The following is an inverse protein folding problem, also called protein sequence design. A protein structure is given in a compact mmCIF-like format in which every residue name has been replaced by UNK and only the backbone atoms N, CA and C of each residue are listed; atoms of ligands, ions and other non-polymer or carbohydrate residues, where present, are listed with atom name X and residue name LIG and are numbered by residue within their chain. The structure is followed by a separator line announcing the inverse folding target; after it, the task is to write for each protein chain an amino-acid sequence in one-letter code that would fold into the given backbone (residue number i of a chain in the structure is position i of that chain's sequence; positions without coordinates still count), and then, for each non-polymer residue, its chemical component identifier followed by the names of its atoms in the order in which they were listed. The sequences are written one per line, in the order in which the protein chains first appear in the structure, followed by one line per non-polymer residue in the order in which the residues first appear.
data_IF_367689971100
#
_entry.id   IF_367689971100
#
_cell.length_a   1.000
_cell.length_b   1.000
_cell.length_c   1.000
_cell.angle_alpha   90.00
_cell.angle_beta   90.00
_cell.angle_gamma   90.00
#
_symmetry.space_group_name_H-M   'P 1'
#
loop_
_entity.id
_entity.type
_entity.pdbx_description
1 polymer ?
#
# COMPACT_ATOMS: atom_id res chain seq x y z
N UNK A 1 -35.94 23.50 -37.22
CA UNK A 1 -35.86 24.77 -36.32
C UNK A 1 -36.79 24.74 -35.77
N UNK A 2 -36.52 25.29 -34.05
CA UNK A 2 -36.38 26.75 -33.98
C UNK A 2 -34.71 26.92 -33.51
N UNK A 3 -34.49 27.92 -33.27
CA UNK A 3 -33.34 28.45 -32.72
C UNK A 3 -33.39 28.65 -30.93
N UNK A 4 -32.85 28.36 -30.25
CA UNK A 4 -32.65 29.19 -28.58
C UNK A 4 -31.81 30.23 -28.71
N UNK A 5 -32.29 31.75 -28.21
CA UNK A 5 -32.30 32.89 -27.81
C UNK A 5 -30.52 33.09 -27.56
N UNK A 6 -29.85 34.08 -27.58
CA UNK A 6 -28.68 34.55 -26.96
C UNK A 6 -29.04 35.60 -25.65
N UNK A 7 -29.03 35.27 -24.59
CA UNK A 7 -29.15 36.43 -23.60
C UNK A 7 -27.65 37.08 -23.10
N UNK A 8 -27.33 38.46 -22.68
CA UNK A 8 -26.59 38.58 -22.61
C UNK A 8 -26.48 39.68 -21.17
N UNK A 9 -25.58 40.17 -20.21
CA UNK A 9 -25.36 40.52 -18.74
C UNK A 9 -25.38 39.58 -17.60
N UNK A 10 -24.15 40.58 -16.99
CA UNK A 10 -23.57 41.78 -16.98
C UNK A 10 -22.46 41.69 -15.90
N UNK A 11 -21.44 42.45 -16.16
CA UNK A 11 -20.12 42.63 -14.95
C UNK A 11 -20.64 43.61 -14.47
N UNK A 12 -20.11 43.67 -12.93
CA UNK A 12 -19.65 45.06 -12.17
C UNK A 12 -18.45 44.96 -11.37
N UNK A 13 -17.16 45.56 -12.46
CA UNK A 13 -15.88 45.60 -12.29
C UNK A 13 -15.50 46.94 -11.25
N UNK A 14 -15.04 47.19 -10.07
CA UNK A 14 -14.59 48.16 -9.56
C UNK A 14 -13.39 47.54 -9.11
N UNK A 15 -12.34 48.05 -9.18
CA UNK A 15 -10.66 47.73 -8.89
C UNK A 15 -10.33 49.43 -7.60
N UNK A 16 -9.01 49.41 -7.47
CA UNK A 16 -8.07 49.35 -6.33
C UNK A 16 -7.85 50.78 -5.57
N UNK A 17 -7.03 50.96 -4.45
CA UNK A 17 -6.53 51.70 -3.82
C UNK A 17 -5.60 51.22 -2.96
N UNK A 18 -4.28 51.93 -2.82
CA UNK A 18 -3.20 52.05 -1.64
C UNK A 18 -3.25 53.21 -1.63
N UNK A 19 -2.22 53.53 -0.59
CA UNK A 19 -0.94 53.21 0.03
C UNK A 19 -0.50 53.70 1.29
N UNK A 20 0.59 53.23 1.92
CA UNK A 20 1.78 54.26 2.47
C UNK A 20 2.59 53.34 3.44
N UNK A 21 3.96 53.66 3.11
CA UNK A 21 5.13 53.81 3.76
C UNK A 21 4.99 53.55 5.62
N UNK A 22 5.76 53.05 6.05
CA UNK A 22 7.48 52.65 5.93
C UNK A 22 8.43 52.35 7.06
N UNK A 23 9.59 52.02 6.87
CA UNK A 23 10.59 52.02 7.75
C UNK A 23 10.77 50.54 8.10
N UNK A 24 12.14 49.55 8.28
CA UNK A 24 13.55 49.70 8.43
C UNK A 24 13.97 49.24 10.08
N UNK A 25 14.91 48.60 9.98
CA UNK A 25 15.95 48.87 10.84
C UNK A 25 16.47 47.29 10.63
N UNK A 26 17.43 47.38 9.66
CA UNK A 26 18.91 46.31 9.61
C UNK A 26 19.61 46.35 11.14
N UNK A 27 20.56 45.58 11.52
CA UNK A 27 22.19 45.52 10.65
C UNK A 27 22.60 43.79 10.44
N UNK A 28 23.96 43.72 9.63
CA UNK A 28 24.66 43.31 9.47
C UNK A 28 25.49 42.46 10.71
N UNK A 29 26.53 42.15 10.90
CA UNK A 29 27.14 40.83 9.59
C UNK A 29 28.66 40.21 10.37
N UNK A 30 29.17 39.18 9.81
CA UNK A 30 30.39 39.03 9.59
C UNK A 30 31.27 38.46 10.45
N UNK A 31 32.44 37.19 10.33
CA UNK A 31 33.17 36.69 11.03
C UNK A 31 32.90 35.62 12.29
N UNK A 32 34.31 34.57 12.14
CA UNK A 32 35.50 33.84 11.34
C UNK A 32 35.93 32.74 12.17
N UNK A 33 37.11 31.99 11.40
CA UNK A 33 38.15 31.28 11.37
C UNK A 33 37.85 29.80 11.72
N UNK A 34 38.31 28.65 11.48
CA UNK A 34 39.03 28.08 10.59
C UNK A 34 40.50 27.70 11.32
N UNK A 35 41.27 26.70 10.96
CA UNK A 35 41.97 25.64 10.76
C UNK A 35 41.85 24.01 11.30
N UNK A 36 42.69 22.88 10.72
CA UNK A 36 43.56 22.55 9.83
C UNK A 36 43.91 21.24 9.55
N UNK A 37 43.79 20.97 8.43
CA UNK A 37 45.14 19.71 8.14
C UNK A 37 44.10 18.31 8.16
N UNK A 38 43.99 17.43 6.99
CA UNK A 38 44.64 17.14 5.75
C UNK A 38 45.50 15.79 6.31
N UNK A 39 45.94 15.29 5.51
CA UNK A 39 46.89 14.18 6.05
C UNK A 39 46.74 12.26 5.26
N UNK A 40 46.26 12.11 3.96
CA UNK A 40 46.37 11.43 3.14
C UNK A 40 47.09 10.24 3.62
N UNK A 41 46.44 9.08 3.56
CA UNK A 41 46.78 7.57 2.44
C UNK A 41 47.91 6.43 3.43
N UNK A 42 47.45 5.33 3.01
CA UNK A 42 48.46 4.04 1.91
C UNK A 42 48.94 3.11 2.78
N UNK A 43 49.26 2.08 2.18
CA UNK A 43 49.41 0.66 2.62
C UNK A 43 49.28 -0.79 3.65
N UNK A 44 48.89 -1.62 3.33
CA UNK A 44 49.73 -2.46 2.20
C UNK A 44 48.82 -4.35 2.93
N UNK A 45 48.37 -4.80 1.86
CA UNK A 45 48.53 -6.46 1.40
C UNK A 45 48.47 -7.38 2.05
N UNK A 46 48.17 -7.99 1.53
CA UNK A 46 48.07 -10.18 1.79
C UNK A 46 48.92 -10.59 3.00
N UNK A 47 49.05 -11.88 3.09
CA UNK A 47 48.50 -13.07 2.60
C UNK A 47 48.94 -14.30 3.26
N UNK A 48 48.38 -15.39 3.71
CA UNK A 48 48.91 -16.83 3.75
C UNK A 48 50.17 -17.30 4.93
N UNK A 49 50.17 -18.35 5.16
CA UNK A 49 49.71 -19.32 5.43
C UNK A 49 50.48 -20.40 6.24
N UNK A 50 49.53 -21.49 7.00
CA UNK A 50 50.20 -23.05 7.05
C UNK A 50 51.20 -22.94 8.26
N UNK A 51 51.13 -24.13 9.29
CA UNK A 51 51.51 -25.59 9.96
C UNK A 51 51.99 -25.70 11.09
N UNK A 52 52.31 -26.85 11.24
CA UNK A 52 53.22 -27.47 12.47
C UNK A 52 52.77 -26.94 13.90
N UNK A 53 52.95 -28.11 14.46
CA UNK A 53 52.46 -29.67 14.57
C UNK A 53 52.44 -30.26 16.00
N UNK A 54 51.88 -31.04 16.50
CA UNK A 54 51.90 -32.40 17.58
C UNK A 54 52.81 -31.96 18.74
N UNK A 55 52.51 -32.41 19.97
CA UNK A 55 52.79 -32.83 21.25
C UNK A 55 51.98 -33.04 22.38
N UNK A 56 52.32 -33.82 23.00
CA UNK A 56 51.63 -34.33 24.65
C UNK A 56 51.32 -33.45 25.45
N UNK A 57 50.63 -33.46 26.42
CA UNK A 57 49.84 -34.21 27.66
C UNK A 57 50.68 -33.22 28.69
N UNK A 58 49.62 -32.51 29.49
CA UNK A 58 49.65 -32.49 31.44
C UNK A 58 48.36 -31.40 31.08
N UNK A 59 47.91 -31.89 32.58
CA UNK A 59 46.41 -31.55 33.44
C UNK A 59 47.32 -29.96 34.47
N UNK A 60 46.17 -28.83 34.16
CA UNK A 60 45.51 -28.88 35.13
C UNK A 60 44.01 -27.18 35.06
N UNK A 61 43.62 -27.38 35.90
CA UNK A 61 42.75 -25.90 36.23
C UNK A 61 41.59 -25.47 35.09
N UNK A 62 40.74 -25.64 34.54
CA UNK A 62 40.14 -25.02 33.84
C UNK A 62 38.87 -24.04 34.69
N UNK A 63 39.26 -22.63 34.36
CA UNK A 63 38.52 -21.56 34.64
C UNK A 63 37.35 -21.70 34.16
N UNK A 64 35.68 -21.88 35.08
CA UNK A 64 34.49 -21.73 34.31
C UNK A 64 34.25 -20.20 33.51
N UNK A 65 34.26 -20.82 32.35
CA UNK A 65 33.93 -19.20 31.46
C UNK A 65 32.21 -19.02 32.24
N UNK A 66 31.50 -17.31 32.13
CA UNK A 66 30.59 -17.71 32.71
C UNK A 66 29.63 -18.11 31.46
N UNK A 67 28.67 -18.57 31.40
CA UNK A 67 27.61 -18.42 30.13
C UNK A 67 26.55 -17.79 29.80
N UNK A 68 27.12 -17.60 28.39
CA UNK A 68 26.64 -16.44 27.35
C UNK A 68 25.12 -16.19 27.58
N UNK A 69 24.30 -17.09 28.26
CA UNK A 69 22.97 -16.77 28.80
C UNK A 69 22.87 -15.66 29.90
N UNK A 70 24.01 -15.78 30.42
CA UNK A 70 23.59 -14.69 31.79
C UNK A 70 24.33 -13.71 31.39
N UNK A 71 25.16 -13.18 30.46
CA UNK A 71 25.36 -11.68 30.27
C UNK A 71 24.58 -11.60 29.36
N UNK A 72 23.66 -12.09 28.57
CA UNK A 72 22.35 -11.81 27.62
C UNK A 72 21.23 -11.66 28.37
N UNK A 73 21.21 -12.13 29.93
CA UNK A 73 19.84 -12.12 30.83
C UNK A 73 20.30 -10.57 31.20
N UNK A 74 21.63 -9.97 31.87
CA UNK A 74 22.12 -8.82 31.94
C UNK A 74 22.08 -7.81 31.39
N UNK A 75 22.11 -7.94 29.76
CA UNK A 75 21.97 -7.07 29.22
C UNK A 75 20.37 -6.41 28.55
N UNK A 76 19.86 -7.52 29.55
CA UNK A 76 17.75 -7.46 28.76
C UNK A 76 17.36 -6.72 29.91
N UNK A 77 18.11 -6.98 31.22
CA UNK A 77 17.91 -6.23 32.71
C UNK A 77 18.35 -4.41 32.63
N UNK A 78 19.39 -4.54 32.14
CA UNK A 78 19.90 -2.97 32.18
C UNK A 78 19.48 -2.29 31.09
N UNK A 79 18.47 -2.69 29.71
CA UNK A 79 17.93 -2.21 29.14
C UNK A 79 16.53 -1.75 29.65
N UNK A 80 15.78 -2.66 30.43
CA UNK A 80 14.47 -2.34 30.86
C UNK A 80 14.70 -1.11 31.93
N UNK A 81 15.27 -1.14 32.43
CA UNK A 81 15.42 -0.30 33.77
C UNK A 81 15.45 1.66 33.23
N UNK A 82 16.12 1.62 31.87
CA UNK A 82 15.91 2.89 31.38
C UNK A 82 14.63 3.04 30.47
N UNK A 83 13.50 1.85 30.64
CA UNK A 83 12.17 2.55 29.90
C UNK A 83 11.70 3.17 31.00
N UNK A 84 10.60 4.52 30.48
CA UNK A 84 9.96 5.44 31.55
C UNK A 84 9.01 4.88 32.19
N UNK A 85 8.35 4.73 33.09
CA UNK A 85 7.43 4.31 33.79
C UNK A 85 6.28 3.84 33.27
N UNK A 86 5.68 4.39 32.57
CA UNK A 86 4.41 4.75 31.49
C UNK A 86 4.99 3.49 30.78
N UNK A 87 5.91 3.68 29.96
CA UNK A 87 6.04 2.41 28.84
C UNK A 87 6.64 0.90 29.06
N UNK A 88 6.47 0.75 30.55
CA UNK A 88 6.46 -0.74 30.71
C UNK A 88 5.16 -1.63 30.30
N UNK A 89 5.72 -2.70 30.01
CA UNK A 89 4.60 -3.53 29.28
C UNK A 89 3.47 -3.83 29.88
N UNK A 90 3.21 -3.56 31.52
CA UNK A 90 2.30 -3.40 32.12
C UNK A 90 1.17 -2.66 32.29
N UNK A 91 2.16 -1.27 31.76
CA UNK A 91 1.33 0.00 31.46
C UNK A 91 0.78 0.64 30.26
N UNK A 92 1.59 -0.16 29.17
CA UNK A 92 1.17 0.09 27.65
C UNK A 92 -0.38 0.47 27.20
N UNK A 93 -0.78 -0.99 27.85
CA UNK A 93 -2.44 -0.89 27.95
C UNK A 93 -3.21 0.00 28.61
N UNK A 94 -2.52 0.57 29.81
CA UNK A 94 -3.88 1.42 31.14
C UNK A 94 -4.25 2.73 30.55
N UNK A 95 -3.61 2.94 29.27
CA UNK A 95 -4.36 4.50 28.92
C UNK A 95 -5.09 4.05 26.80
N UNK A 96 -5.06 2.83 26.82
CA UNK A 96 -5.51 2.53 25.41
C UNK A 96 -6.95 2.91 25.38
N UNK A 97 -7.22 3.93 24.19
CA UNK A 97 -8.32 4.50 23.80
C UNK A 97 -9.44 3.50 23.13
N UNK A 98 -10.15 3.01 24.62
CA UNK A 98 -11.35 1.86 24.35
C UNK A 98 -12.48 2.99 24.33
N UNK A 99 -12.74 4.03 23.40
CA UNK A 99 -13.80 4.86 23.31
C UNK A 99 -14.57 3.43 22.00
N UNK A 100 -16.12 4.10 22.39
CA UNK A 100 -16.44 3.05 21.42
C UNK A 100 -16.72 3.90 20.14
N UNK A 101 -17.24 3.19 18.93
CA UNK A 101 -17.55 4.35 17.91
C UNK A 101 -19.34 5.03 18.18
N UNK A 102 -19.75 4.79 19.20
CA UNK A 102 -21.62 5.58 19.46
C UNK A 102 -20.81 6.71 20.23
N UNK A 103 -19.51 6.66 21.08
CA UNK A 103 -18.58 8.08 21.71
C UNK A 103 -18.14 8.91 21.00
N UNK A 104 -18.06 8.58 19.72
CA UNK A 104 -17.53 9.87 18.61
C UNK A 104 -19.08 10.92 17.88
N UNK A 105 -18.58 11.94 17.94
CA UNK A 105 -19.54 12.96 17.39
C UNK A 105 -20.31 12.74 15.98
N UNK A 106 -21.37 12.48 16.03
CA UNK A 106 -21.96 12.48 14.70
C UNK A 106 -21.51 13.14 13.16
N UNK A 107 -21.61 12.82 12.31
CA UNK A 107 -21.20 13.28 11.16
C UNK A 107 -19.74 12.26 10.65
N UNK A 108 -18.93 13.39 10.18
CA UNK A 108 -17.57 12.60 9.20
C UNK A 108 -16.60 12.19 10.96
N UNK A 109 -16.55 12.83 11.76
CA UNK A 109 -15.98 11.86 12.71
C UNK A 109 -15.80 10.81 13.37
N UNK A 110 -17.28 10.46 13.74
CA UNK A 110 -17.77 8.81 13.86
C UNK A 110 -17.74 8.35 12.49
N UNK A 111 -18.00 8.61 11.33
CA UNK A 111 -17.66 7.87 10.32
C UNK A 111 -15.89 7.79 9.92
N UNK A 112 -15.17 8.39 10.34
CA UNK A 112 -13.93 8.23 10.33
C UNK A 112 -13.32 7.25 11.69
N UNK A 113 -13.81 7.38 12.20
CA UNK A 113 -13.57 6.28 13.56
C UNK A 113 -14.03 4.86 12.90
N UNK A 114 -15.27 4.66 12.25
CA UNK A 114 -15.95 3.59 11.67
C UNK A 114 -15.14 2.86 10.45
N UNK A 115 -14.35 3.46 9.58
CA UNK A 115 -13.38 3.39 8.36
C UNK A 115 -12.29 2.80 9.28
N UNK A 116 -11.90 3.33 10.52
CA UNK A 116 -10.67 2.84 10.85
C UNK A 116 -10.63 1.90 11.82
N UNK A 117 -11.91 1.05 12.28
CA UNK A 117 -11.80 0.11 12.80
C UNK A 117 -11.26 -1.65 12.11
N UNK A 118 -11.40 -1.48 10.55
CA UNK A 118 -10.86 -2.38 9.83
C UNK A 118 -9.58 -1.91 8.69
N UNK A 119 -8.55 -2.52 8.61
CA UNK A 119 -7.84 -2.26 7.47
C UNK A 119 -9.18 -3.06 6.22
N UNK A 120 -9.67 -3.36 5.90
CA UNK A 120 -10.40 -3.31 4.74
C UNK A 120 -12.16 -2.46 4.49
N UNK A 121 -12.12 -1.78 5.58
CA UNK A 121 -13.05 -0.38 5.20
C UNK A 121 -11.99 0.70 4.84
N UNK A 122 -10.63 0.75 4.62
CA UNK A 122 -9.79 1.65 4.30
C UNK A 122 -9.52 2.21 3.02
N UNK A 123 -10.54 2.63 2.39
CA UNK A 123 -10.54 2.84 0.85
C UNK A 123 -10.90 4.28 0.71
N UNK A 124 -10.34 4.90 -0.65
CA UNK A 124 -10.55 6.04 -0.81
C UNK A 124 -10.89 6.04 -2.54
N UNK A 125 -11.80 7.12 -2.63
CA UNK A 125 -11.71 7.52 -4.28
C UNK A 125 -10.14 7.63 -4.74
N UNK A 126 -9.96 7.59 -5.97
CA UNK A 126 -8.87 7.89 -7.19
C UNK A 126 -8.99 8.85 -8.00
N UNK A 127 -10.14 8.75 -7.76
CA UNK A 127 -10.66 10.40 -8.99
C UNK A 127 -9.67 9.99 -10.15
N UNK A 128 -9.76 8.79 -10.57
CA UNK A 128 -8.94 8.50 -12.33
C UNK A 128 -9.15 9.97 -13.26
N UNK A 129 -10.66 10.05 -13.37
CA UNK A 129 -11.33 11.00 -14.70
C UNK A 129 -10.56 12.17 -14.49
N UNK A 130 -10.31 12.97 -13.16
CA UNK A 130 -10.18 13.99 -12.67
C UNK A 130 -8.33 14.41 -13.16
N UNK A 131 -7.54 13.52 -12.33
CA UNK A 131 -6.30 13.14 -12.93
C UNK A 131 -5.87 13.17 -14.49
N UNK A 132 -6.78 12.41 -15.02
CA UNK A 132 -6.68 12.26 -16.70
C UNK A 132 -7.35 13.42 -17.37
N UNK A 133 -7.64 14.37 -16.55
CA UNK A 133 -8.19 15.58 -16.85
C UNK A 133 -7.22 16.47 -16.68
N UNK A 134 -6.66 16.66 -15.77
CA UNK A 134 -5.18 17.58 -15.31
C UNK A 134 -4.06 17.23 -15.83
N UNK A 135 -3.75 16.08 -16.39
CA UNK A 135 -3.03 16.11 -16.76
C UNK A 135 -2.81 15.76 -19.02
N UNK A 136 -4.13 15.76 -18.92
CA UNK A 136 -4.09 16.47 -20.52
C UNK A 136 -4.23 18.02 -20.78
N UNK A 137 -4.62 18.42 -19.50
CA UNK A 137 -4.50 19.85 -19.74
C UNK A 137 -2.80 20.51 -19.94
N UNK A 138 -2.17 19.48 -18.85
CA UNK A 138 -0.91 20.15 -18.90
C UNK A 138 -0.06 19.48 -20.06
N UNK A 139 -0.62 18.14 -20.78
CA UNK A 139 0.19 18.34 -22.32
C UNK A 139 -0.41 19.24 -23.76
N UNK A 140 -1.57 19.62 -22.95
CA UNK A 140 -1.83 20.77 -24.45
C UNK A 140 -1.37 22.11 -23.43
N UNK A 141 -0.78 22.58 -22.62
CA UNK A 141 0.13 23.63 -22.26
C UNK A 141 1.75 23.15 -22.93
N UNK A 142 2.02 22.22 -22.92
CA UNK A 142 3.37 21.61 -23.05
C UNK A 142 3.01 21.84 -24.83
N UNK A 143 2.81 20.91 -25.35
CA UNK A 143 2.40 21.21 -26.50
C UNK A 143 2.32 22.27 -27.46
N UNK A 144 1.83 23.88 -26.79
CA UNK A 144 2.30 25.05 -26.63
C UNK A 144 3.10 25.60 -27.03
N UNK A 145 3.76 25.13 -25.97
CA UNK A 145 5.45 25.39 -26.19
C UNK A 145 6.85 25.01 -26.93
N UNK A 146 5.88 23.38 -27.15
CA UNK A 146 6.87 22.86 -27.90
C UNK A 146 6.73 23.16 -29.73
N UNK A 147 5.69 23.61 -30.01
CA UNK A 147 4.93 24.24 -31.17
C UNK A 147 5.73 25.65 -31.07
N UNK A 148 5.88 26.65 -30.55
CA UNK A 148 6.60 27.79 -30.21
C UNK A 148 7.57 28.06 -30.58
N UNK A 149 8.66 26.83 -29.51
CA UNK A 149 10.08 26.43 -29.81
C UNK A 149 10.69 25.85 -31.27
N UNK A 150 9.72 25.01 -31.75
CA UNK A 150 9.94 24.49 -32.96
C UNK A 150 9.57 25.76 -34.06
N UNK A 151 8.66 26.63 -34.56
CA UNK A 151 8.58 27.69 -34.96
C UNK A 151 9.96 28.66 -34.64
N UNK A 152 10.44 28.28 -33.60
CA UNK A 152 12.00 29.15 -33.69
C UNK A 152 12.85 28.69 -34.05
N UNK A 153 13.16 27.37 -33.59
CA UNK A 153 14.13 26.66 -34.48
C UNK A 153 14.44 26.73 -35.70
N UNK A 154 12.92 26.60 -36.00
CA UNK A 154 12.63 26.67 -37.79
C UNK A 154 13.13 27.90 -38.35
N UNK A 155 12.97 29.17 -37.98
CA UNK A 155 13.71 29.90 -38.23
C UNK A 155 14.87 30.44 -38.10
N UNK A 156 15.77 29.83 -37.04
CA UNK A 156 16.71 30.46 -36.93
C UNK A 156 17.66 29.17 -38.01
N UNK A 157 16.93 28.24 -38.66
CA UNK A 157 17.30 27.16 -39.63
C UNK A 157 17.89 27.83 -40.55
N UNK A 158 16.50 28.59 -41.24
CA UNK A 158 16.38 29.24 -42.52
C UNK A 158 17.08 30.49 -42.49
N UNK A 159 17.34 31.01 -41.28
CA UNK A 159 18.15 32.28 -41.26
C UNK A 159 19.78 31.75 -41.25
N UNK A 160 20.30 30.63 -41.13
CA UNK A 160 21.02 30.42 -40.60
C UNK A 160 22.04 30.45 -39.46
N UNK A 161 20.97 31.27 -38.14
CA UNK A 161 21.91 31.68 -37.35
C UNK A 161 22.56 30.81 -36.88
N UNK A 162 23.99 30.60 -35.83
CA UNK A 162 24.85 29.68 -35.46
C UNK A 162 24.38 29.33 -33.82
N UNK A 163 23.04 30.49 -33.19
CA UNK A 163 22.50 30.12 -32.12
C UNK A 163 21.86 28.42 -32.03
N UNK A 164 21.52 28.16 -32.69
CA UNK A 164 21.09 26.35 -32.51
C UNK A 164 22.59 25.71 -32.14
N UNK A 165 23.91 25.96 -32.53
CA UNK A 165 24.66 24.91 -32.62
C UNK A 165 25.63 25.50 -31.57
N UNK A 166 25.63 27.24 -31.09
CA UNK A 166 27.04 27.33 -29.88
C UNK A 166 25.51 28.05 -28.84
N UNK A 167 25.77 27.26 -27.59
CA UNK A 167 25.44 27.99 -26.37
C UNK A 167 25.67 29.17 -26.07
N UNK A 168 26.95 29.68 -26.65
CA UNK A 168 27.02 30.94 -26.42
C UNK A 168 26.10 32.21 -27.24
N UNK A 169 25.68 31.98 -28.33
CA UNK A 169 24.65 32.43 -29.14
C UNK A 169 23.40 31.95 -28.92
N UNK A 170 23.23 30.98 -28.33
CA UNK A 170 21.89 30.72 -28.13
C UNK A 170 20.95 31.51 -27.18
N UNK A 171 21.57 32.45 -26.26
CA UNK A 171 20.90 33.62 -25.42
C UNK A 171 20.80 34.75 -25.55
N UNK A 172 21.41 34.98 -27.03
CA UNK A 172 21.85 36.46 -27.67
C UNK A 172 20.90 37.36 -28.65
N UNK A 173 20.58 38.74 -28.06
CA UNK A 173 19.81 39.53 -28.58
C UNK A 173 18.20 39.06 -28.12
N UNK A 174 17.05 39.80 -28.39
CA UNK A 174 15.91 39.70 -28.65
C UNK A 174 15.40 37.98 -28.51
N UNK A 175 15.70 37.05 -30.00
CA UNK A 175 15.02 36.48 -30.14
C UNK A 175 15.50 35.43 -28.84
N UNK A 176 17.11 35.35 -28.49
CA UNK A 176 17.62 34.18 -28.03
C UNK A 176 17.15 34.57 -26.73
N UNK A 177 16.71 35.75 -25.82
CA UNK A 177 15.96 36.15 -24.29
C UNK A 177 14.47 35.18 -24.71
N UNK A 178 14.22 35.54 -25.81
CA UNK A 178 12.38 34.62 -25.79
C UNK A 178 12.81 33.28 -26.29
N UNK A 179 13.64 32.91 -27.01
CA UNK A 179 14.22 31.58 -26.83
C UNK A 179 14.32 30.92 -25.55
N UNK A 180 15.62 31.41 -24.36
CA UNK A 180 15.61 31.12 -22.95
C UNK A 180 14.09 31.29 -22.46
N UNK A 181 13.10 32.31 -22.66
CA UNK A 181 12.32 32.34 -21.87
C UNK A 181 10.82 30.86 -22.17
N UNK A 182 11.07 30.32 -23.44
CA UNK A 182 10.47 29.20 -23.75
C UNK A 182 10.87 28.04 -22.93
N UNK A 183 12.40 27.97 -23.05
CA UNK A 183 12.58 26.76 -22.46
C UNK A 183 12.55 26.56 -20.88
N UNK A 184 12.46 28.00 -20.29
CA UNK A 184 12.47 27.78 -18.62
C UNK A 184 10.80 27.94 -18.71
N UNK A 185 9.76 27.98 -19.38
CA UNK A 185 8.42 27.93 -19.12
C UNK A 185 8.60 26.42 -19.33
N UNK A 186 8.67 25.74 -20.11
CA UNK A 186 8.82 24.66 -20.70
C UNK A 186 9.62 23.51 -19.44
N UNK A 187 10.78 23.70 -19.09
CA UNK A 187 11.26 23.16 -17.48
C UNK A 187 10.25 23.40 -16.26
N UNK A 188 9.53 24.95 -15.73
CA UNK A 188 8.12 24.54 -15.18
C UNK A 188 7.53 24.20 -15.29
N UNK A 189 6.87 23.42 -16.30
CA UNK A 189 5.88 22.81 -16.83
C UNK A 189 6.18 21.42 -17.18
N UNK A 190 7.78 20.68 -17.11
CA UNK A 190 7.81 19.77 -17.18
C UNK A 190 7.98 19.01 -15.60
N UNK A 191 8.40 20.02 -14.98
CA UNK A 191 8.56 19.55 -13.30
C UNK A 191 6.92 19.22 -13.10
N UNK A 192 6.13 19.56 -13.46
CA UNK A 192 4.53 20.18 -12.72
C UNK A 192 4.09 19.19 -13.42
N UNK A 193 4.11 18.51 -14.77
CA UNK A 193 3.73 17.29 -15.60
C UNK A 193 3.84 15.56 -14.81
N UNK A 194 5.21 15.68 -14.94
CA UNK A 194 6.09 14.52 -14.28
C UNK A 194 5.74 14.60 -12.61
N UNK A 195 5.58 15.45 -11.73
CA UNK A 195 4.87 15.51 -10.92
C UNK A 195 3.69 14.61 -10.79
N UNK A 196 2.62 15.37 -11.69
CA UNK A 196 1.08 14.45 -11.99
C UNK A 196 1.20 13.14 -12.48
N UNK A 197 2.04 12.97 -13.39
CA UNK A 197 2.24 11.56 -13.76
C UNK A 197 3.23 10.82 -12.72
N UNK A 198 3.73 11.23 -11.67
CA UNK A 198 4.31 10.20 -10.52
C UNK A 198 3.01 9.90 -9.80
N UNK A 199 2.56 10.89 -9.31
CA UNK A 199 1.06 11.17 -8.55
C UNK A 199 0.11 10.20 -8.98
N UNK A 200 -0.37 10.03 -10.22
CA UNK A 200 -0.99 9.22 -10.44
C UNK A 200 -0.82 7.84 -11.08
N UNK A 201 0.88 7.52 -11.12
CA UNK A 201 1.14 6.40 -11.62
C UNK A 201 1.44 5.71 -9.93
N UNK A 202 1.58 6.34 -9.01
CA UNK A 202 1.43 5.91 -7.74
C UNK A 202 0.04 5.33 -7.04
N UNK A 203 -1.38 6.68 -7.33
CA UNK A 203 -2.69 6.15 -7.23
C UNK A 203 -3.17 4.91 -8.16
N UNK A 204 -2.63 4.48 -8.76
CA UNK A 204 -2.54 3.79 -10.36
C UNK A 204 -2.66 2.38 -9.54
N UNK A 205 -1.32 2.41 -8.70
CA UNK A 205 -0.18 1.07 -8.58
C UNK A 205 -1.18 0.90 -7.09
N UNK A 206 -2.44 1.10 -6.34
CA UNK A 206 -3.10 0.67 -5.39
C UNK A 206 -3.85 -0.59 -5.90
N UNK A 207 -4.03 -1.34 -5.03
CA UNK A 207 -5.32 -2.76 -4.87
C UNK A 207 -6.53 -1.53 -5.38
N UNK A 208 -7.36 -2.12 -6.03
CA UNK A 208 -8.73 -1.99 -6.30
C UNK A 208 -9.81 -2.41 -5.05
N UNK A 209 -10.14 -1.82 -4.61
CA UNK A 209 -11.39 -2.30 -3.07
C UNK A 209 -11.71 -3.60 -3.84
N UNK A 210 -11.95 -4.68 -2.74
CA UNK A 210 -12.75 -5.80 -2.96
C UNK A 210 -14.32 -5.43 -2.75
N UNK A 211 -15.05 -6.05 -3.73
CA UNK A 211 -16.51 -5.56 -4.29
C UNK A 211 -17.39 -5.35 -2.71
N UNK A 212 -16.95 -6.86 -1.61
CA UNK A 212 -17.59 -7.21 -0.53
C UNK A 212 -17.05 -5.96 0.51
N UNK A 213 -16.23 -4.97 0.49
CA UNK A 213 -15.85 -4.17 1.38
C UNK A 213 -16.36 -2.64 1.10
N UNK A 214 -16.43 -2.68 -0.19
CA UNK A 214 -16.87 -1.29 -0.82
C UNK A 214 -18.43 -1.46 -0.35
N UNK A 215 -19.58 -2.69 -1.12
CA UNK A 215 -20.83 -2.77 -0.77
C UNK A 215 -20.84 -2.72 1.03
N UNK A 216 -19.85 -3.05 1.52
CA UNK A 216 -20.00 -2.96 3.31
C UNK A 216 -19.89 -1.67 3.71
N UNK A 217 -18.78 -1.00 3.04
CA UNK A 217 -19.56 1.16 3.22
C UNK A 217 -20.64 1.39 2.90
N UNK A 218 -20.48 1.14 1.71
CA UNK A 218 -21.88 1.71 0.74
C UNK A 218 -23.18 1.22 1.89
N UNK A 219 -23.53 -0.22 2.11
CA UNK A 219 -24.54 -0.13 3.49
C UNK A 219 -24.68 0.22 5.21
N UNK A 220 -23.19 0.49 4.88
CA UNK A 220 -22.88 1.52 6.37
C UNK A 220 -23.59 3.17 6.18
N UNK A 221 -23.51 3.66 4.78
CA UNK A 221 -23.39 4.63 4.62
C UNK A 221 -25.19 4.67 4.93
N UNK A 222 -25.85 3.71 3.30
CA UNK A 222 -27.62 3.86 3.49
C UNK A 222 -28.03 3.95 4.79
N UNK A 223 -27.54 2.85 5.73
CA UNK A 223 -28.25 2.45 6.80
C UNK A 223 -27.96 3.75 8.23
N UNK A 224 -26.88 4.52 7.90
CA UNK A 224 -26.48 5.30 8.98
C UNK A 224 -26.65 6.75 8.40
N UNK A 225 -26.58 7.15 7.55
CA UNK A 225 -26.32 8.32 6.47
C UNK A 225 -25.22 9.25 7.75
N UNK A 226 -24.00 8.76 7.35
CA UNK A 226 -23.42 9.47 8.17
C UNK A 226 -23.11 10.72 7.97
N UNK A 227 -22.87 11.22 7.05
CA UNK A 227 -22.94 12.12 5.97
C UNK A 227 -24.14 13.13 5.21
N UNK A 228 -23.46 14.09 4.80
CA UNK A 228 -24.67 14.71 4.11
C UNK A 228 -24.72 13.75 2.69
N UNK A 229 -26.10 13.59 2.06
CA UNK A 229 -26.70 13.08 0.61
C UNK A 229 -25.81 13.30 -0.48
N UNK A 230 -25.19 14.49 -0.63
CA UNK A 230 -24.17 15.54 -1.61
C UNK A 230 -22.56 14.62 -1.44
N UNK A 231 -22.65 14.35 -0.43
CA UNK A 231 -21.06 13.51 -0.19
C UNK A 231 -21.17 11.95 -0.15
N UNK A 232 -22.52 11.34 -0.21
CA UNK A 232 -22.23 10.27 -0.26
C UNK A 232 -22.65 10.20 -1.53
N UNK A 233 -22.86 11.12 -2.56
CA UNK A 233 -22.46 10.38 -4.10
C UNK A 233 -21.01 10.46 -4.35
N UNK A 234 -20.35 10.93 -3.70
CA UNK A 234 -18.60 10.57 -3.97
C UNK A 234 -18.82 8.57 -4.00
N UNK A 235 -19.32 8.12 -3.30
CA UNK A 235 -19.28 6.53 -3.18
C UNK A 235 -20.23 5.73 -4.04
N UNK A 236 -21.24 6.75 -5.18
CA UNK A 236 -22.01 5.72 -5.95
C UNK A 236 -21.00 5.14 -7.10
N UNK A 237 -19.72 5.50 -7.33
CA UNK A 237 -18.93 4.87 -8.46
C UNK A 237 -17.74 3.43 -7.71
N UNK A 238 -17.86 2.18 -7.98
CA UNK A 238 -17.32 1.18 -7.50
C UNK A 238 -16.13 1.24 -8.37
N UNK A 239 -15.74 1.83 -9.71
CA UNK A 239 -15.00 1.54 -10.29
C UNK A 239 -13.79 2.28 -9.89
N UNK A 240 -13.95 3.22 -9.25
CA UNK A 240 -12.76 4.16 -8.88
C UNK A 240 -12.09 4.20 -7.59
N UNK A 241 -12.27 3.31 -6.62
CA UNK A 241 -12.05 2.70 -5.38
C UNK A 241 -11.24 2.19 -5.35
N UNK A 242 -10.04 2.33 -4.59
CA UNK A 242 -9.00 1.80 -4.14
C UNK A 242 -8.73 1.13 -2.67
N UNK A 243 -8.15 0.35 -2.51
CA UNK A 243 -7.99 0.15 -1.04
C UNK A 243 -6.31 0.65 -0.51
N UNK A 244 -6.15 1.37 0.39
CA UNK A 244 -5.12 1.72 1.06
C UNK A 244 -3.52 1.11 1.32
N UNK A 245 -4.42 -0.32 1.93
CA UNK A 245 -3.62 -1.55 2.35
C UNK A 245 -3.82 -2.41 1.67
N UNK A 246 -2.50 -3.34 1.33
CA UNK A 246 -2.39 -3.80 0.59
C UNK A 246 -3.15 -5.32 0.84
N UNK A 247 -4.02 -6.05 0.20
CA UNK A 247 -5.32 -6.92 0.60
C UNK A 247 -4.00 -8.15 0.24
N UNK A 248 -3.54 -8.50 1.13
CA UNK A 248 -3.19 -9.88 1.14
C UNK A 248 -4.62 -10.57 1.53
N UNK A 249 -5.07 -10.98 0.53
CA UNK A 249 -6.24 -11.57 0.61
C UNK A 249 -6.45 -12.39 -1.19
N UNK A 250 -6.12 -13.71 -1.29
CA UNK A 250 -5.60 -13.94 -2.14
C UNK A 250 -7.29 -14.19 -2.67
N UNK A 251 -7.43 -13.63 -3.91
CA UNK A 251 -8.47 -13.75 -4.70
C UNK A 251 -9.22 -14.50 -5.45
N UNK A 252 -8.55 -16.25 -5.28
CA UNK A 252 -9.09 -17.20 -6.08
C UNK A 252 -9.78 -17.68 -4.47
N UNK A 253 -9.18 -17.27 -3.58
CA UNK A 253 -9.64 -17.82 -2.39
C UNK A 253 -10.53 -17.82 -1.32
N UNK A 254 -10.72 -16.32 -1.69
CA UNK A 254 -11.23 -15.38 -0.63
C UNK A 254 -12.77 -15.65 -1.44
N UNK A 255 -12.98 -15.90 -2.66
CA UNK A 255 -14.75 -16.43 -3.14
C UNK A 255 -14.99 -17.45 -2.24
N UNK A 256 -13.91 -18.65 -2.15
CA UNK A 256 -14.33 -19.98 -1.71
C UNK A 256 -14.77 -19.91 0.27
N UNK A 257 -14.07 -18.79 0.41
CA UNK A 257 -13.94 -18.43 1.82
C UNK A 257 -15.78 -18.26 2.12
N UNK A 258 -15.93 -17.00 1.23
CA UNK A 258 -17.09 -16.32 1.35
C UNK A 258 -18.36 -17.30 1.07
N UNK A 259 -18.37 -18.02 -0.13
CA UNK A 259 -19.18 -19.24 -0.15
C UNK A 259 -18.89 -19.74 1.31
N UNK A 260 -18.64 -20.44 1.80
CA UNK A 260 -18.09 -21.32 2.89
C UNK A 260 -18.94 -20.42 4.24
N UNK A 261 -18.25 -18.98 4.52
CA UNK A 261 -18.99 -17.80 5.49
C UNK A 261 -20.41 -17.56 5.11
N UNK A 262 -20.81 -17.68 3.87
CA UNK A 262 -22.53 -17.30 3.98
C UNK A 262 -23.07 -18.81 3.65
N UNK A 263 -22.26 -19.80 3.68
CA UNK A 263 -23.34 -21.24 3.79
C UNK A 263 -23.66 -21.35 5.46
N UNK A 264 -22.69 -20.87 6.20
CA UNK A 264 -22.90 -20.85 7.74
C UNK A 264 -24.23 -20.17 8.12
N UNK A 265 -25.12 -20.65 9.02
CA UNK A 265 -26.21 -20.17 8.85
C UNK A 265 -26.84 -19.17 10.17
N UNK A 266 -25.69 -18.74 10.98
CA UNK A 266 -25.47 -17.86 11.74
C UNK A 266 -24.04 -17.17 12.40
N UNK A 267 -24.68 -15.53 11.46
CA UNK A 267 -23.78 -14.78 11.49
C UNK A 267 -23.30 -14.24 12.99
N UNK A 268 -24.01 -14.24 14.14
CA UNK A 268 -23.53 -14.27 15.36
C UNK A 268 -22.79 -15.61 16.09
N UNK A 269 -23.16 -16.62 15.04
CA UNK A 269 -21.27 -18.02 15.56
C UNK A 269 -20.36 -17.42 14.76
N UNK A 270 -19.98 -17.43 13.50
CA UNK A 270 -19.30 -16.77 13.14
C UNK A 270 -18.50 -15.91 13.74
N UNK A 271 -19.21 -14.54 13.99
CA UNK A 271 -18.75 -13.14 14.68
C UNK A 271 -17.92 -13.94 16.20
N UNK A 272 -18.65 -14.83 16.87
CA UNK A 272 -18.02 -15.61 18.01
C UNK A 272 -17.26 -16.14 18.67
N UNK A 273 -16.70 -17.37 17.28
CA UNK A 273 -15.40 -17.54 16.84
C UNK A 273 -13.94 -16.92 16.38
N UNK A 274 -14.46 -15.88 15.31
CA UNK A 274 -14.08 -15.60 14.31
C UNK A 274 -13.50 -13.81 15.00
N UNK A 275 -14.61 -13.31 15.89
CA UNK A 275 -14.15 -11.88 16.03
C UNK A 275 -13.71 -12.03 17.72
N UNK A 276 -12.19 -11.18 17.82
CA UNK A 276 -11.74 -11.00 18.96
C UNK A 276 -12.83 -10.29 20.19
N UNK A 277 -12.48 -10.50 21.25
CA UNK A 277 -13.13 -9.67 22.23
C UNK A 277 -13.10 -8.33 22.88
N UNK A 278 -12.25 -7.80 21.85
CA UNK A 278 -11.81 -6.14 21.83
C UNK A 278 -12.46 -5.64 20.82
N UNK A 279 -12.16 -6.79 19.50
CA UNK A 279 -13.12 -6.23 18.33
C UNK A 279 -14.88 -5.99 18.52
N UNK A 280 -15.52 -6.74 19.40
CA UNK A 280 -16.48 -6.97 20.24
C UNK A 280 -16.91 -5.52 20.72
N UNK A 281 -16.14 -5.23 21.49
CA UNK A 281 -16.53 -3.66 21.84
C UNK A 281 -16.52 -2.67 21.48
N UNK A 282 -15.35 -2.78 20.39
CA UNK A 282 -15.73 -1.35 19.34
C UNK A 282 -16.91 -0.85 19.45
N UNK A 283 -17.95 -1.97 18.73
CA UNK A 283 -19.14 -1.53 18.54
C UNK A 283 -20.16 -1.49 18.59
N UNK A 284 -20.90 -1.26 19.37
CA UNK A 284 -22.71 -1.69 19.69
C UNK A 284 -23.68 -1.96 18.47
N UNK A 285 -23.44 -1.52 17.42
CA UNK A 285 -23.92 -1.66 16.02
C UNK A 285 -24.05 -3.67 15.99
N UNK A 286 -25.05 -3.92 15.99
CA UNK A 286 -25.13 -5.02 15.76
C UNK A 286 -25.01 -5.79 14.21
N UNK A 287 -24.98 -4.74 13.22
CA UNK A 287 -24.69 -4.87 11.67
C UNK A 287 -22.88 -4.63 11.15
N UNK A 288 -21.98 -4.48 12.59
CA UNK A 288 -21.19 -4.20 12.15
C UNK A 288 -20.23 -5.73 12.41
N UNK A 289 -19.84 -6.35 11.49
CA UNK A 289 -19.08 -7.89 11.66
C UNK A 289 -17.67 -7.75 11.59
N UNK A 290 -16.94 -7.15 12.49
CA UNK A 290 -15.81 -7.07 12.29
C UNK A 290 -14.80 -8.76 12.66
N UNK A 291 -13.83 -8.86 11.97
CA UNK A 291 -12.97 -10.50 11.90
C UNK A 291 -11.92 -10.24 12.21
N UNK A 292 -11.29 -10.91 13.30
CA UNK A 292 -10.02 -11.47 13.31
C UNK A 292 -9.40 -11.98 11.79
N UNK A 293 -8.38 -11.41 11.31
CA UNK A 293 -7.97 -12.11 10.01
C UNK A 293 -7.01 -13.61 10.67
N UNK A 294 -6.32 -13.69 11.57
CA UNK A 294 -5.89 -14.76 12.07
C UNK A 294 -6.92 -15.98 12.82
N UNK A 295 -7.75 -15.53 12.85
CA UNK A 295 -8.60 -16.68 13.24
C UNK A 295 -9.63 -17.10 12.08
N UNK A 296 -9.69 -16.38 11.20
CA UNK A 296 -9.92 -16.80 9.47
C UNK A 296 -8.64 -17.19 9.02
N UNK A 297 -8.00 -17.34 8.86
CA UNK A 297 -6.71 -17.92 8.47
C UNK A 297 -6.31 -19.34 8.97
N UNK A 298 -6.56 -19.30 10.19
CA UNK A 298 -6.37 -20.59 11.34
C UNK A 298 -7.44 -21.64 11.27
N UNK A 299 -8.85 -21.31 10.47
CA UNK A 299 -9.88 -22.26 9.94
C UNK A 299 -9.92 -22.59 8.98
N UNK A 300 -9.42 -21.51 7.92
CA UNK A 300 -9.34 -21.71 6.83
C UNK A 300 -8.27 -23.11 6.58
N UNK A 301 -7.26 -23.07 7.44
CA UNK A 301 -5.91 -23.69 7.27
C UNK A 301 -6.74 -25.37 7.99
N UNK A 302 -7.52 -25.60 8.77
CA UNK A 302 -7.81 -25.98 9.18
C UNK A 302 -8.90 -27.07 8.67
N UNK A 303 -9.92 -25.97 7.73
CA UNK A 303 -10.61 -26.91 6.73
C UNK A 303 -9.88 -27.48 5.51
N UNK A 304 -8.61 -26.90 4.98
CA UNK A 304 -8.26 -27.46 4.06
C UNK A 304 -7.04 -28.87 4.73
N UNK A 305 -7.00 -28.73 5.73
CA UNK A 305 -6.10 -29.82 6.31
C UNK A 305 -6.99 -31.03 6.41
N UNK A 306 -8.11 -30.71 6.71
CA UNK A 306 -9.73 -31.63 6.91
C UNK A 306 -9.88 -32.50 5.76
N UNK A 307 -9.82 -31.31 4.46
CA UNK A 307 -9.88 -31.78 3.20
C UNK A 307 -9.23 -32.77 2.75
N UNK A 308 -7.75 -32.42 2.81
CA UNK A 308 -6.83 -32.88 2.47
C UNK A 308 -6.58 -34.36 2.71
N UNK A 309 -6.57 -34.30 4.28
CA UNK A 309 -6.86 -35.96 5.23
C UNK A 309 -8.07 -36.70 4.84
N UNK A 310 -9.28 -36.52 4.32
CA UNK A 310 -10.46 -36.78 3.86
C UNK A 310 -9.76 -37.25 2.82
N UNK A 311 -9.65 -36.57 1.58
CA UNK A 311 -9.35 -36.82 0.18
C UNK A 311 -8.19 -37.91 -0.17
N UNK A 312 -7.25 -38.33 0.85
CA UNK A 312 -6.55 -39.15 1.20
C UNK A 312 -7.25 -40.82 1.19
N UNK A 313 -7.39 -40.39 2.36
CA UNK A 313 -8.32 -41.36 3.44
C UNK A 313 -9.50 -42.00 2.86
N UNK A 314 -10.11 -41.56 2.39
CA UNK A 314 -11.87 -41.87 1.73
C UNK A 314 -11.51 -42.56 1.02
N UNK A 315 -10.82 -42.71 -0.62
CA UNK A 315 -10.51 -43.38 -1.32
C UNK A 315 -10.09 -44.90 -0.86
N UNK A 316 -9.09 -45.19 0.15
CA UNK A 316 -8.31 -46.26 0.81
C UNK A 316 -9.41 -47.13 1.72
N UNK A 317 -10.24 -45.71 2.63
CA UNK A 317 -11.39 -46.67 2.92
C UNK A 317 -12.45 -47.75 1.95
N UNK A 318 -12.89 -46.84 1.21
CA UNK A 318 -13.72 -47.26 0.06
C UNK A 318 -13.20 -48.51 -0.43
N UNK A 319 -12.33 -48.73 -0.86
CA UNK A 319 -11.46 -49.73 -2.06
C UNK A 319 -11.47 -51.00 -0.76
N UNK A 320 -11.22 -50.76 0.58
CA UNK A 320 -10.63 -51.96 1.39
C UNK A 320 -12.38 -52.82 1.49
N UNK A 321 -13.48 -51.63 1.42
CA UNK A 321 -15.03 -51.95 2.11
C UNK A 321 -15.20 -52.71 0.83
N UNK A 322 -14.55 -52.64 -0.64
CA UNK A 322 -15.36 -53.03 -1.51
C UNK A 322 -14.26 -54.28 -2.34
N UNK A 323 -14.84 -55.66 -2.91
CA UNK A 323 -14.30 -56.63 -2.50
C UNK A 323 -14.22 -56.68 -3.89
N UNK A 324 -15.42 -57.54 -4.45
CA UNK A 324 -15.63 -58.21 -5.58
C UNK A 324 -15.33 -57.32 -6.90
N UNK A 325 -15.83 -55.94 -7.19
CA UNK A 325 -15.72 -55.46 -8.58
C UNK A 325 -14.80 -54.19 -9.32
N UNK A 326 -14.06 -54.90 -9.73
CA UNK A 326 -12.43 -54.37 -10.33
C UNK A 326 -12.83 -52.88 -10.58
N UNK A 327 -13.67 -52.84 -11.72
CA UNK A 327 -14.13 -51.51 -12.62
C UNK A 327 -14.86 -50.67 -11.30
N UNK A 328 -15.50 -50.52 -10.14
CA UNK A 328 -15.46 -49.87 -9.16
C UNK A 328 -14.36 -49.27 -8.38
N UNK A 329 -13.16 -49.80 -8.21
CA UNK A 329 -11.87 -49.63 -7.63
C UNK A 329 -11.55 -48.36 -8.67
N UNK A 330 -10.94 -49.02 -9.85
CA UNK A 330 -10.92 -47.21 -10.78
C UNK A 330 -11.38 -46.21 -11.07
N UNK A 331 -13.10 -46.55 -10.90
CA UNK A 331 -13.79 -45.62 -10.92
C UNK A 331 -13.38 -44.38 -9.33
N UNK A 332 -13.03 -45.13 -8.39
CA UNK A 332 -13.08 -44.70 -7.15
C UNK A 332 -12.27 -43.84 -7.03
N UNK A 333 -11.09 -44.58 -7.63
CA UNK A 333 -9.71 -43.86 -7.38
C UNK A 333 -9.94 -41.91 -8.34
N UNK A 334 -9.81 -42.93 -9.72
CA UNK A 334 -9.78 -41.48 -10.74
C UNK A 334 -11.15 -40.33 -10.23
N UNK A 335 -12.15 -40.77 -9.69
CA UNK A 335 -12.90 -39.52 -9.18
C UNK A 335 -12.58 -38.69 -7.98
N UNK A 336 -11.42 -39.71 -6.69
CA UNK A 336 -10.77 -39.04 -6.11
C UNK A 336 -9.48 -38.47 -6.36
N UNK A 337 -8.86 -39.08 -7.26
CA UNK A 337 -7.66 -38.38 -8.04
C UNK A 337 -8.02 -36.58 -8.53
N UNK A 338 -9.22 -36.90 -9.02
CA UNK A 338 -9.83 -35.47 -9.90
C UNK A 338 -9.79 -34.81 -8.54
N UNK A 339 -11.01 -34.83 -7.64
CA UNK A 339 -11.30 -33.82 -6.55
C UNK A 339 -9.88 -33.70 -5.71
N UNK A 340 -8.77 -34.67 -5.69
CA UNK A 340 -7.70 -34.14 -4.97
C UNK A 340 -6.98 -33.04 -5.74
N UNK A 341 -6.98 -33.11 -7.23
CA UNK A 341 -6.66 -32.51 -7.78
C UNK A 341 -7.26 -31.04 -7.51
N UNK A 342 -8.74 -30.54 -7.90
CA UNK A 342 -8.92 -29.99 -8.11
C UNK A 342 -8.79 -29.26 -5.96
N UNK A 343 -8.87 -30.06 -5.18
CA UNK A 343 -9.45 -29.40 -4.12
C UNK A 343 -7.47 -29.00 -3.74
N UNK A 344 -6.53 -29.53 -4.33
CA UNK A 344 -5.10 -29.08 -4.22
C UNK A 344 -4.97 -27.87 -4.94
N UNK A 345 -5.77 -27.34 -6.13
CA UNK A 345 -5.16 -26.79 -7.04
C UNK A 345 -6.18 -25.22 -6.63
N UNK A 346 -7.46 -25.67 -5.71
CA UNK A 346 -8.18 -24.36 -4.86
C UNK A 346 -7.52 -24.04 -2.96
N UNK A 347 -7.01 -25.04 -2.59
CA UNK A 347 -6.24 -24.82 -0.99
C UNK A 347 -4.90 -24.30 -1.59
N UNK A 348 -3.84 -24.64 -2.73
CA UNK A 348 -3.13 -23.89 -2.71
C UNK A 348 -2.33 -22.97 -3.67
N UNK A 349 -1.59 -22.29 -3.58
CA UNK A 349 -0.72 -21.32 -4.40
C UNK A 349 0.12 -22.26 -5.59
N UNK A 350 -0.09 -23.71 -5.58
CA UNK A 350 0.46 -24.32 -5.96
C UNK A 350 0.83 -24.21 -8.04
N UNK A 351 1.60 -23.96 -8.28
CA UNK A 351 2.01 -23.89 -9.71
C UNK A 351 1.36 -24.86 -10.28
N UNK A 352 0.79 -25.22 -11.79
CA UNK A 352 0.31 -26.38 -12.12
C UNK A 352 1.37 -27.17 -12.21
N UNK A 353 2.46 -27.28 -12.58
CA UNK A 353 3.58 -28.31 -12.33
C UNK A 353 3.37 -28.53 -10.99
N UNK A 354 3.49 -28.00 -9.85
CA UNK A 354 3.59 -28.65 -8.41
C UNK A 354 2.08 -29.46 -8.64
N UNK A 355 0.52 -28.62 -8.68
CA UNK A 355 -0.18 -29.64 -8.83
C UNK A 355 -0.26 -31.16 -10.02
N UNK A 356 0.39 -31.17 -11.01
CA UNK A 356 0.69 -32.08 -11.58
C UNK A 356 1.73 -32.76 -10.92
N UNK A 357 2.91 -32.63 -10.24
CA UNK A 357 3.63 -33.57 -9.66
C UNK A 357 2.85 -34.29 -7.80
N UNK A 358 2.08 -33.50 -7.58
CA UNK A 358 1.24 -34.26 -6.38
C UNK A 358 0.03 -35.06 -6.94
N UNK A 359 -0.31 -35.27 -8.34
CA UNK A 359 -1.20 -36.32 -8.88
C UNK A 359 -0.94 -37.36 -9.23
N UNK A 360 0.38 -37.24 -9.76
CA UNK A 360 1.00 -38.33 -10.43
C UNK A 360 1.87 -39.19 -9.12
N UNK A 361 2.00 -38.45 -7.91
CA UNK A 361 3.06 -39.44 -6.46
C UNK A 361 1.49 -40.20 -6.14
#
# INVERSE_FOLDING_TARGET
MPTPTQSRGDIPSVSPTSTVLGNEQEPSAVDGAASEHDGTSTHTTSSQSSQNSVDLESQSATTRRPSVINVLRKFSSTFSDQIPPHWKPNHINEKRDTRSLEDYPKGFPRFAAWMNCDENFLMTRRYGWLHNRVMLYRQSELRQLEIKLQLCDEGDEESKDPALVDHRMFARGDAGEYRKELIQQIDEKLEQYDSIVRRVREMFSLPKATRRNYTSVCNHIDKHAPIAQREQDVFMNDSDFVALVEQHETKSFDGFVEDILTLLPCKRITQFFFSNAEQRATSTDENLFLYDKRRIDVFIRLIMTFLAVGLLLAPVVVLFREQDSGTVKIVVILVFTLFFSLALSLATRARRAEVFAATAA
#
